data_IF_571791989202
#
_entry.id   IF_571791989202
#
_cell.length_a   1.000
_cell.length_b   1.000
_cell.length_c   1.000
_cell.angle_alpha   90.00
_cell.angle_beta   90.00
_cell.angle_gamma   90.00
#
_symmetry.space_group_name_H-M   'P 1'
#
loop_
_entity.id
_entity.type
_entity.pdbx_description
1 polymer ?
#
# COMPACT_ATOMS: atom_id res chain seq x y z
N UNK A 1 -16.62 -3.84 -4.09
CA UNK A 1 -17.62 -5.01 -3.08
C UNK A 1 -17.49 -3.62 -2.10
N UNK A 2 -16.81 -3.17 -0.64
CA UNK A 2 -17.28 -2.54 0.38
C UNK A 2 -17.66 -0.89 -0.03
N UNK A 3 -17.10 -0.40 -1.40
CA UNK A 3 -17.38 0.58 -1.74
C UNK A 3 -19.49 1.05 -2.34
N UNK A 4 -19.54 -0.41 -2.81
CA UNK A 4 -20.59 -0.48 -3.21
C UNK A 4 -21.44 -0.91 -2.25
N UNK A 5 -21.20 -1.42 -0.92
CA UNK A 5 -22.23 -1.57 0.23
C UNK A 5 -22.13 -0.77 1.20
N UNK A 6 -21.16 0.32 1.10
CA UNK A 6 -21.30 1.58 2.21
C UNK A 6 -21.97 2.54 1.44
N UNK A 7 -22.02 2.38 0.14
CA UNK A 7 -22.75 3.40 -0.86
C UNK A 7 -24.55 3.04 -1.01
N UNK A 8 -24.62 1.38 -0.89
CA UNK A 8 -26.00 0.96 -1.10
C UNK A 8 -26.59 1.20 0.32
N UNK A 9 -25.76 0.89 1.78
CA UNK A 9 -26.87 0.51 2.85
C UNK A 9 -26.50 2.08 4.02
N UNK A 10 -25.77 3.00 3.49
CA UNK A 10 -25.91 3.82 4.71
C UNK A 10 -26.24 5.72 3.68
N UNK A 11 -26.91 5.39 3.17
CA UNK A 11 -27.36 6.83 1.83
C UNK A 11 -27.21 8.25 2.93
N UNK A 12 -25.96 8.34 3.41
CA UNK A 12 -25.86 9.53 3.78
C UNK A 12 -25.09 10.59 3.56
N UNK A 13 -24.26 10.00 2.48
CA UNK A 13 -23.67 11.19 1.66
C UNK A 13 -24.15 11.01 -0.34
N UNK A 14 -24.55 12.30 -0.25
CA UNK A 14 -24.65 12.41 -1.95
C UNK A 14 -23.68 12.27 -2.68
N UNK A 15 -23.50 11.73 -3.54
CA UNK A 15 -22.59 11.69 -4.92
C UNK A 15 -21.20 12.46 -4.70
N UNK A 16 -20.14 12.15 -4.45
CA UNK A 16 -18.81 12.88 -4.39
C UNK A 16 -18.59 13.60 -5.66
N UNK A 17 -18.98 14.99 -5.55
CA UNK A 17 -18.59 16.10 -6.12
C UNK A 17 -17.17 16.69 -6.26
N UNK A 18 -16.18 16.43 -6.82
CA UNK A 18 -15.00 16.80 -6.91
C UNK A 18 -15.37 18.69 -6.54
N UNK A 19 -14.56 19.31 -5.72
CA UNK A 19 -14.77 20.51 -4.94
C UNK A 19 -13.13 20.60 -5.45
N UNK A 20 -12.88 21.83 -6.34
CA UNK A 20 -11.47 21.71 -6.39
C UNK A 20 -10.74 22.79 -5.10
N UNK A 21 -10.08 22.54 -4.76
CA UNK A 21 -8.80 23.18 -3.32
C UNK A 21 -8.78 24.81 -3.49
N UNK A 22 -9.11 25.41 -4.76
CA UNK A 22 -9.55 26.95 -4.84
C UNK A 22 -10.41 27.29 -4.67
N UNK A 23 -11.77 26.75 -4.90
CA UNK A 23 -12.85 27.26 -4.25
C UNK A 23 -13.63 27.19 -2.48
N UNK A 24 -13.13 25.55 -2.14
CA UNK A 24 -13.46 25.72 -0.19
C UNK A 24 -12.33 24.45 -0.17
N UNK A 25 -11.32 24.75 0.48
CA UNK A 25 -10.08 23.78 1.11
C UNK A 25 -11.29 22.81 2.21
N UNK A 26 -12.08 23.19 3.02
CA UNK A 26 -12.43 22.39 4.01
C UNK A 26 -13.26 21.20 3.54
N UNK A 27 -14.33 21.66 2.68
CA UNK A 27 -15.13 20.52 1.57
C UNK A 27 -14.23 20.12 1.02
N UNK A 28 -12.94 19.86 0.31
CA UNK A 28 -12.10 19.37 -0.55
C UNK A 28 -12.08 18.25 0.33
N UNK A 29 -11.79 18.42 1.52
CA UNK A 29 -10.54 17.92 2.62
C UNK A 29 -11.76 16.58 3.48
N UNK A 30 -12.81 17.12 3.71
CA UNK A 30 -14.71 16.36 4.03
C UNK A 30 -14.54 15.26 3.16
N UNK A 31 -14.71 15.80 2.00
CA UNK A 31 -15.09 14.91 0.60
C UNK A 31 -14.01 13.81 -0.11
N UNK A 32 -12.93 14.02 0.43
CA UNK A 32 -11.54 13.13 -0.26
C UNK A 32 -11.15 12.13 1.44
N UNK A 33 -11.60 12.71 2.42
CA UNK A 33 -11.57 11.79 3.45
C UNK A 33 -12.13 10.55 3.54
N UNK A 34 -13.25 10.21 3.24
CA UNK A 34 -14.36 9.22 3.35
C UNK A 34 -13.68 8.07 1.95
N UNK A 35 -13.19 8.50 0.73
CA UNK A 35 -12.18 7.93 -0.18
C UNK A 35 -10.95 7.33 0.42
N UNK A 36 -10.28 8.59 1.34
CA UNK A 36 -8.85 8.15 1.24
C UNK A 36 -8.86 7.02 2.61
N UNK A 37 -10.17 7.10 3.73
CA UNK A 37 -10.17 6.09 4.33
C UNK A 37 -10.32 4.75 4.09
N UNK A 38 -11.20 4.54 2.99
CA UNK A 38 -12.14 3.40 2.29
C UNK A 38 -10.62 2.81 1.88
N UNK A 39 -9.96 3.16 1.03
CA UNK A 39 -8.95 2.93 0.39
C UNK A 39 -8.03 2.66 1.19
N UNK A 40 -7.33 3.47 2.15
CA UNK A 40 -6.67 3.05 3.57
C UNK A 40 -6.66 2.22 4.38
N UNK A 41 -8.30 1.71 4.80
CA UNK A 41 -8.63 0.75 5.24
C UNK A 41 -8.64 -0.72 4.75
N UNK A 42 -9.02 -0.79 3.29
CA UNK A 42 -8.43 -1.94 2.43
C UNK A 42 -7.28 -2.23 2.03
N UNK A 43 -6.01 -0.95 1.99
CA UNK A 43 -4.67 -1.96 1.76
C UNK A 43 -4.75 -2.17 2.75
N UNK A 44 -4.46 -1.32 3.99
CA UNK A 44 -4.04 -1.70 5.17
C UNK A 44 -4.89 -3.20 5.96
N UNK A 45 -5.63 -3.02 4.75
CA UNK A 45 -6.27 -5.15 6.02
C UNK A 45 -5.56 -5.81 4.84
N UNK A 46 -4.98 -5.79 3.62
CA UNK A 46 -4.07 -6.53 3.37
C UNK A 46 -2.64 -6.55 3.63
N UNK A 47 -1.76 -5.74 4.68
CA UNK A 47 -0.73 -5.32 4.72
C UNK A 47 -0.65 -5.86 5.85
N UNK A 48 -1.90 -5.94 6.83
CA UNK A 48 -1.90 -6.77 8.21
C UNK A 48 -2.06 -7.85 8.17
N UNK A 49 -2.95 -8.50 7.09
CA UNK A 49 -2.71 -10.04 7.03
C UNK A 49 -1.64 -10.58 6.74
N UNK A 50 -0.85 -9.65 5.71
CA UNK A 50 0.26 -10.34 5.14
C UNK A 50 1.22 -10.49 6.43
N UNK A 51 1.28 -9.01 6.85
CA UNK A 51 2.52 -8.75 8.33
C UNK A 51 2.00 -9.97 9.51
N UNK A 52 0.35 -10.42 9.82
CA UNK A 52 0.45 -11.47 10.40
C UNK A 52 0.64 -12.75 10.04
N UNK A 53 0.58 -13.22 8.97
CA UNK A 53 0.79 -14.41 8.72
C UNK A 53 2.91 -14.28 8.73
N UNK A 54 3.51 -13.41 8.24
CA UNK A 54 4.60 -13.86 8.43
C UNK A 54 5.24 -13.34 9.64
N UNK A 55 4.91 -12.76 10.96
CA UNK A 55 5.08 -12.75 12.30
C UNK A 55 4.77 -14.02 12.69
N UNK A 56 3.46 -14.99 12.78
CA UNK A 56 3.49 -16.31 12.86
C UNK A 56 4.32 -17.22 12.73
N UNK A 57 4.76 -17.29 11.18
CA UNK A 57 5.54 -17.95 10.96
C UNK A 57 6.46 -17.50 11.50
N UNK A 58 7.53 -16.76 11.61
CA UNK A 58 8.67 -16.10 12.41
C UNK A 58 8.29 -16.84 13.97
N UNK A 59 7.44 -16.82 14.46
CA UNK A 59 6.94 -16.93 16.27
C UNK A 59 7.24 -18.85 15.47
N UNK A 60 6.95 -19.81 14.84
CA UNK A 60 6.99 -20.93 14.69
C UNK A 60 8.38 -21.44 14.55
N UNK A 61 9.28 -20.40 14.18
CA UNK A 61 10.94 -20.71 14.06
C UNK A 61 11.28 -21.70 15.53
N UNK A 62 12.32 -22.66 15.24
CA UNK A 62 12.59 -23.51 16.65
C UNK A 62 13.47 -22.74 17.60
N UNK A 63 14.33 -21.32 16.92
CA UNK A 63 15.08 -20.22 17.85
C UNK A 63 14.07 -20.15 18.69
N UNK A 64 12.74 -19.59 18.30
CA UNK A 64 11.62 -19.12 19.66
C UNK A 64 11.24 -19.68 20.59
N UNK A 65 10.99 -20.80 19.90
CA UNK A 65 10.99 -22.13 21.13
C UNK A 65 12.17 -22.01 22.09
N UNK A 66 13.68 -21.93 21.75
CA UNK A 66 14.50 -21.90 22.44
C UNK A 66 14.75 -21.24 23.45
N UNK A 67 14.36 -19.41 22.91
CA UNK A 67 14.62 -18.76 23.89
C UNK A 67 13.11 -18.48 24.75
N UNK A 68 11.99 -19.19 24.33
CA UNK A 68 11.05 -19.41 25.59
C UNK A 68 11.40 -19.94 26.57
N UNK A 69 12.10 -21.17 26.41
CA UNK A 69 12.64 -22.14 27.23
C UNK A 69 13.67 -21.17 28.42
N UNK A 70 14.52 -20.25 27.72
CA UNK A 70 15.59 -19.80 28.28
C UNK A 70 14.88 -18.73 29.54
N UNK A 71 13.31 -18.71 29.03
CA UNK A 71 12.75 -17.43 30.12
C UNK A 71 12.32 -16.14 29.67
N UNK A 72 12.90 -15.84 28.18
CA UNK A 72 12.23 -14.34 27.19
C UNK A 72 11.23 -14.02 27.68
N UNK A 73 10.86 -13.46 27.96
CA UNK A 73 9.94 -12.11 27.83
C UNK A 73 9.06 -11.96 25.84
N UNK A 74 7.69 -12.55 26.45
CA UNK A 74 6.67 -12.81 25.66
C UNK A 74 7.06 -11.24 24.86
N UNK A 75 6.37 -9.95 25.14
CA UNK A 75 7.02 -8.89 24.85
C UNK A 75 8.07 -8.78 23.71
N UNK A 76 9.20 -8.87 24.03
CA UNK A 76 10.43 -8.86 23.40
C UNK A 76 10.78 -9.60 22.56
N UNK A 77 10.26 -10.77 22.39
CA UNK A 77 9.66 -11.46 21.46
C UNK A 77 9.40 -11.01 20.74
N UNK A 78 8.71 -10.62 20.39
CA UNK A 78 7.15 -10.40 19.38
C UNK A 78 7.86 -9.00 18.91
N UNK A 79 8.15 -8.03 19.59
CA UNK A 79 8.51 -6.48 19.44
C UNK A 79 10.10 -6.78 18.31
N UNK A 80 11.12 -7.20 19.02
CA UNK A 80 12.42 -7.51 18.23
C UNK A 80 12.38 -8.43 17.19
N UNK A 81 11.91 -9.67 17.58
CA UNK A 81 11.78 -11.08 16.42
C UNK A 81 10.63 -10.66 15.70
N UNK A 82 9.73 -11.01 15.98
CA UNK A 82 9.04 -11.09 15.27
C UNK A 82 8.25 -10.04 14.13
N UNK A 83 8.71 -8.87 14.46
CA UNK A 83 8.50 -7.50 13.92
C UNK A 83 9.57 -7.59 12.68
N UNK A 84 10.83 -8.18 12.59
CA UNK A 84 12.09 -8.45 11.70
C UNK A 84 11.50 -9.53 11.01
N UNK A 85 10.79 -10.51 10.78
CA UNK A 85 9.95 -10.95 10.21
C UNK A 85 8.82 -10.67 9.25
N UNK A 86 8.44 -9.67 9.77
CA UNK A 86 7.29 -8.83 8.93
C UNK A 86 7.78 -8.24 7.85
N UNK A 87 9.11 -7.90 7.92
CA UNK A 87 10.02 -6.73 7.53
C UNK A 87 10.26 -7.50 5.75
N UNK A 88 10.65 -8.25 5.57
CA UNK A 88 10.67 -9.22 4.35
C UNK A 88 9.45 -9.15 3.44
N UNK A 89 8.40 -9.18 3.70
CA UNK A 89 6.88 -9.78 2.68
C UNK A 89 6.56 -7.93 2.60
N UNK A 90 6.49 -6.80 3.45
CA UNK A 90 6.50 -5.49 3.35
C UNK A 90 7.48 -4.82 2.26
N UNK A 91 8.48 -5.61 2.51
CA UNK A 91 9.45 -4.81 1.44
C UNK A 91 8.95 -5.60 -0.06
N UNK A 92 8.72 -6.74 0.01
CA UNK A 92 8.59 -7.44 -1.40
C UNK A 92 7.11 -6.70 -1.95
N UNK A 93 6.05 -6.56 -1.02
CA UNK A 93 5.33 -5.72 -1.48
C UNK A 93 5.03 -4.78 -2.50
N UNK A 94 5.95 -3.69 -1.79
CA UNK A 94 6.54 -2.47 -1.84
C UNK A 94 7.22 -2.50 -3.39
N UNK A 95 7.80 -3.12 -3.54
CA UNK A 95 8.66 -3.66 -5.03
C UNK A 95 7.89 -3.78 -6.33
N UNK A 96 6.79 -4.41 -5.81
CA UNK A 96 5.78 -4.67 -6.52
C UNK A 96 5.05 -3.83 -7.33
N UNK A 97 4.54 -3.02 -6.16
CA UNK A 97 3.70 -1.51 -6.30
C UNK A 97 4.99 -0.43 -6.98
N UNK A 98 5.86 -0.18 -6.85
CA UNK A 98 6.62 0.15 -7.46
C UNK A 98 7.49 -0.29 -9.22
N UNK A 99 7.08 -1.17 -9.58
CA UNK A 99 7.27 -2.10 -10.62
C UNK A 99 5.96 -1.58 -11.32
N UNK A 100 4.44 -1.45 -10.34
CA UNK A 100 3.34 -1.18 -11.42
C UNK A 100 3.46 -0.25 -11.46
N UNK A 101 3.94 0.76 -10.58
CA UNK A 101 3.88 1.93 -10.69
C UNK A 101 4.89 2.67 -12.09
N UNK A 102 5.92 2.51 -11.98
CA UNK A 102 6.89 2.63 -13.13
C UNK A 102 6.38 2.10 -14.34
N UNK A 103 5.86 1.08 -14.61
CA UNK A 103 5.05 0.48 -16.09
C UNK A 103 3.91 1.11 -16.49
N UNK A 104 2.86 1.54 -15.35
CA UNK A 104 1.67 2.52 -15.51
C UNK A 104 2.70 3.76 -16.22
N UNK A 105 3.55 4.28 -15.59
CA UNK A 105 4.04 5.68 -15.61
C UNK A 105 4.10 5.55 -17.50
N UNK A 106 5.22 4.10 -17.92
CA UNK A 106 5.76 4.85 -19.33
C UNK A 106 5.00 4.35 -19.71
N UNK A 107 3.83 3.48 -19.69
CA UNK A 107 2.34 3.32 -20.49
C UNK A 107 1.52 4.44 -20.60
N UNK A 108 1.43 5.22 -20.07
CA UNK A 108 0.52 6.39 -19.60
C UNK A 108 1.58 7.40 -20.77
N UNK A 109 2.82 7.77 -20.18
CA UNK A 109 3.78 8.40 -20.78
C UNK A 109 3.77 8.58 -22.22
N UNK A 110 3.55 7.00 -22.85
CA UNK A 110 3.66 6.68 -24.20
C UNK A 110 2.72 6.90 -24.79
N UNK A 111 1.14 6.40 -24.39
CA UNK A 111 0.01 7.07 -24.95
C UNK A 111 -0.22 8.34 -24.91
N UNK A 112 -0.26 9.48 -24.21
CA UNK A 112 -0.46 10.46 -23.71
C UNK A 112 0.85 11.52 -24.10
N UNK A 113 1.85 10.92 -24.88
CA UNK A 113 2.92 11.77 -25.58
C UNK A 113 3.82 12.73 -24.42
N UNK A 114 3.84 12.53 -23.21
CA UNK A 114 4.02 13.73 -21.88
C UNK A 114 5.68 13.29 -21.86
N UNK A 115 6.55 13.95 -21.95
CA UNK A 115 8.08 13.79 -22.32
C UNK A 115 8.05 13.82 -20.34
N UNK A 116 8.58 12.39 -20.11
CA UNK A 116 8.80 11.50 -18.94
C UNK A 116 9.75 10.88 -18.67
N UNK A 117 10.29 10.00 -17.88
CA UNK A 117 11.59 9.40 -18.24
C UNK A 117 11.44 7.94 -18.68
N UNK A 118 10.15 7.82 -18.94
CA UNK A 118 10.00 6.40 -20.10
C UNK A 118 10.82 6.81 -21.39
N UNK A 119 10.19 8.30 -22.17
CA UNK A 119 10.27 8.05 -22.83
C UNK A 119 11.50 8.66 -23.03
N UNK A 120 12.10 9.14 -22.39
CA UNK A 120 13.63 9.52 -22.34
C UNK A 120 14.37 8.49 -23.04
N UNK A 121 14.34 7.51 -21.98
CA UNK A 121 14.66 6.27 -22.17
C UNK A 121 14.57 5.23 -23.45
N UNK A 122 13.73 5.28 -24.13
CA UNK A 122 13.39 4.71 -25.45
C UNK A 122 14.31 6.02 -26.41
N UNK A 123 13.87 6.82 -26.44
CA UNK A 123 14.56 8.16 -27.31
C UNK A 123 16.12 8.02 -27.62
N UNK A 124 16.58 7.49 -26.44
CA UNK A 124 18.00 7.54 -26.32
C UNK A 124 18.37 5.95 -27.05
N UNK A 125 17.81 4.72 -26.62
CA UNK A 125 17.69 3.60 -27.34
C UNK A 125 17.76 3.92 -29.04
N UNK A 126 16.99 4.61 -29.12
CA UNK A 126 16.65 5.03 -30.42
C UNK A 126 17.62 5.84 -31.49
N UNK A 127 18.52 6.48 -31.10
CA UNK A 127 19.60 6.73 -31.49
C UNK A 127 20.84 6.56 -31.12
N UNK A 128 20.74 4.93 -31.07
CA UNK A 128 21.83 3.89 -30.40
C UNK A 128 22.13 2.83 -31.93
N UNK A 129 20.60 3.17 -32.75
CA UNK A 129 19.93 2.30 -34.00
C UNK A 129 20.02 3.04 -34.98
#
# INVERSE_FOLDING_TARGET
>A
LLLMTVCAHLQWLPFPTYVPLSEDPEQWAWNLLLPWLTLGLFESAKYARLSRSSTLETLAEDHIRTFRAYGVGERALITRHAVRGAVAPVIALSAVDFGTMIGGAVLTESLFGIPGLGKTLIDGLRVLY
#
